data_IF_941456211744
#
_entry.id   IF_941456211744
#
_cell.length_a   1.000
_cell.length_b   1.000
_cell.length_c   1.000
_cell.angle_alpha   90.00
_cell.angle_beta   90.00
_cell.angle_gamma   90.00
#
_symmetry.space_group_name_H-M   'P 1'
#
loop_
_entity.id
_entity.type
_entity.pdbx_description
1 polymer ?
#
# COMPACT_ATOMS: atom_id res chain seq x y z
N UNK A 1 3.92 -15.50 6.92
CA UNK A 1 4.09 -15.13 5.29
C UNK A 1 3.99 -13.67 4.76
N UNK A 2 5.44 -13.77 4.22
CA UNK A 2 5.57 -12.63 3.47
C UNK A 2 5.41 -12.23 2.33
N UNK A 3 4.42 -11.31 2.13
CA UNK A 3 3.22 -11.14 1.36
C UNK A 3 4.05 -10.10 0.30
N UNK A 4 4.97 -10.70 -0.79
CA UNK A 4 6.17 -10.29 -1.85
C UNK A 4 5.19 -9.67 -3.13
N UNK A 5 5.36 -8.85 -3.61
CA UNK A 5 4.83 -8.63 -4.64
C UNK A 5 5.52 -9.32 -5.98
N UNK A 6 4.47 -9.44 -6.85
CA UNK A 6 5.00 -10.66 -8.38
C UNK A 6 5.58 -9.37 -9.32
N UNK A 7 6.58 -9.33 -9.65
CA UNK A 7 7.01 -8.61 -11.23
C UNK A 7 7.28 -9.25 -12.55
N UNK A 8 6.69 -8.64 -13.49
CA UNK A 8 7.31 -9.02 -14.65
C UNK A 8 8.95 -9.03 -15.28
N UNK A 9 8.72 -9.00 -16.74
CA UNK A 9 10.23 -9.30 -16.98
C UNK A 9 10.45 -7.61 -17.00
N UNK A 10 9.88 -6.64 -17.06
CA UNK A 10 10.31 -5.36 -17.33
C UNK A 10 10.42 -4.46 -15.84
N UNK A 11 10.34 -5.14 -14.68
CA UNK A 11 9.57 -5.04 -13.61
C UNK A 11 9.26 -4.50 -12.64
N UNK A 12 8.05 -4.29 -13.76
CA UNK A 12 6.35 -4.20 -13.24
C UNK A 12 5.71 -4.80 -12.53
N UNK A 13 5.07 -4.55 -11.36
CA UNK A 13 4.23 -5.17 -10.13
C UNK A 13 2.86 -5.71 -10.94
N UNK A 14 2.92 -6.73 -10.96
CA UNK A 14 1.85 -7.50 -11.78
C UNK A 14 0.47 -8.20 -10.45
N UNK A 15 1.03 -8.10 -9.68
CA UNK A 15 0.62 -8.53 -8.32
C UNK A 15 1.01 -7.64 -6.96
N UNK A 16 0.09 -6.95 -6.36
CA UNK A 16 0.47 -6.51 -5.15
C UNK A 16 1.02 -7.57 -4.07
N UNK A 17 2.25 -6.89 -3.61
CA UNK A 17 2.64 -7.45 -2.26
C UNK A 17 1.35 -7.04 -0.92
N UNK A 18 1.90 -7.17 0.26
CA UNK A 18 1.03 -6.15 1.53
C UNK A 18 1.57 -4.78 1.20
N UNK A 19 0.64 -3.97 1.02
CA UNK A 19 0.60 -2.67 1.19
C UNK A 19 0.04 -1.94 2.02
N UNK A 20 0.51 -1.34 3.12
CA UNK A 20 -0.09 -0.23 3.73
C UNK A 20 0.02 0.84 3.32
N UNK A 21 -1.79 1.74 3.51
CA UNK A 21 -1.98 3.25 3.19
C UNK A 21 -2.63 3.85 4.50
N UNK A 22 -1.82 5.05 4.59
CA UNK A 22 -1.97 5.79 5.64
C UNK A 22 -2.83 6.81 5.41
N UNK A 23 -3.92 7.65 5.81
CA UNK A 23 -4.72 8.52 5.89
C UNK A 23 -4.08 9.79 6.83
N UNK A 24 -3.13 11.18 5.81
CA UNK A 24 -2.49 12.37 6.30
C UNK A 24 -4.27 13.20 6.92
N UNK A 25 -3.90 13.28 7.94
CA UNK A 25 -5.10 14.49 8.57
C UNK A 25 -4.07 16.13 8.47
N UNK A 26 -4.46 16.49 7.35
CA UNK A 26 -3.52 17.81 7.46
C UNK A 26 -4.05 19.17 8.61
N UNK A 27 -5.09 18.88 8.95
CA UNK A 27 -5.85 19.88 10.15
C UNK A 27 -4.92 19.51 11.66
N UNK A 28 -4.64 17.79 12.06
CA UNK A 28 -4.46 17.58 13.15
C UNK A 28 -2.92 16.93 12.84
N UNK A 29 -2.20 17.12 11.84
CA UNK A 29 -1.03 17.06 11.58
C UNK A 29 -0.70 15.37 11.87
N UNK A 30 -1.67 14.38 11.62
CA UNK A 30 -1.90 13.21 11.99
C UNK A 30 -1.71 11.94 11.20
N UNK A 31 -1.10 10.95 11.45
CA UNK A 31 -1.19 9.68 10.38
C UNK A 31 -2.38 8.83 10.54
N UNK A 32 -3.36 8.31 10.61
CA UNK A 32 -4.58 7.72 11.11
C UNK A 32 -3.90 6.19 10.59
N UNK A 33 -4.93 5.39 11.36
CA UNK A 33 -4.52 3.83 10.81
C UNK A 33 -5.05 3.19 9.50
N UNK A 34 -4.39 2.05 8.87
CA UNK A 34 -4.50 1.56 8.06
C UNK A 34 -6.15 1.40 7.39
N UNK A 35 -6.39 2.07 6.49
CA UNK A 35 -7.93 1.62 5.66
C UNK A 35 -7.33 0.88 4.55
N UNK A 36 -8.16 0.06 4.50
CA UNK A 36 -8.82 -1.07 2.90
C UNK A 36 -9.08 -0.26 2.24
N UNK A 37 -8.10 -0.10 1.16
CA UNK A 37 -8.72 0.85 -0.15
C UNK A 37 -9.05 -0.40 -1.48
N UNK A 38 -10.19 -0.47 -2.35
CA UNK A 38 -10.25 -1.01 -3.13
C UNK A 38 -9.86 -0.21 -4.36
N UNK A 39 -8.41 -0.77 -5.08
CA UNK A 39 -8.11 -0.21 -6.53
C UNK A 39 -9.31 -0.31 -7.85
#
# INVERSE_FOLDING_TARGET
MSNTAVLDENGIATFAGDITVYHYDEETREYTSSSVEYL
#
